data_IF_992117660889
#
_entry.id   IF_992117660889
#
_cell.length_a   1.000
_cell.length_b   1.000
_cell.length_c   1.000
_cell.angle_alpha   90.00
_cell.angle_beta   90.00
_cell.angle_gamma   90.00
#
_symmetry.space_group_name_H-M   'P 1'
#
loop_
_entity.id
_entity.type
_entity.pdbx_description
1 polymer ?
#
# COMPACT_ATOMS: atom_id res chain seq x y z
N UNK A 1 -81.48 28.06 18.84
CA UNK A 1 -81.88 26.39 19.22
C UNK A 1 -80.03 25.94 18.76
N UNK A 2 -79.68 25.96 19.38
CA UNK A 2 -78.32 24.89 19.27
C UNK A 2 -77.27 24.23 18.48
N UNK A 3 -76.89 24.86 18.25
CA UNK A 3 -75.85 24.14 17.14
C UNK A 3 -74.14 24.05 17.83
N UNK A 4 -74.02 22.66 18.08
CA UNK A 4 -72.74 22.24 18.68
C UNK A 4 -71.86 22.26 17.47
N UNK A 5 -70.88 23.09 17.86
CA UNK A 5 -69.02 23.48 17.27
C UNK A 5 -68.94 22.21 17.69
N UNK A 6 -68.08 21.04 16.95
CA UNK A 6 -67.16 19.73 16.83
C UNK A 6 -66.11 20.72 16.32
N UNK A 7 -64.86 20.56 17.55
CA UNK A 7 -63.63 20.98 17.28
C UNK A 7 -62.53 19.69 17.30
N UNK A 8 -62.57 19.58 16.02
CA UNK A 8 -61.38 18.15 15.94
C UNK A 8 -60.18 18.76 15.83
N UNK A 9 -59.56 18.28 17.09
CA UNK A 9 -58.54 18.57 17.37
C UNK A 9 -57.39 18.02 16.35
N UNK A 10 -56.49 18.01 16.03
CA UNK A 10 -56.03 17.51 14.54
C UNK A 10 -54.34 17.16 15.39
N UNK A 11 -53.88 16.02 16.12
CA UNK A 11 -53.35 15.49 16.48
C UNK A 11 -52.08 15.28 15.31
N UNK A 12 -51.04 16.75 15.57
CA UNK A 12 -49.88 16.16 14.62
C UNK A 12 -49.05 15.42 14.72
N UNK A 13 -49.15 13.86 14.17
CA UNK A 13 -48.29 13.17 14.92
C UNK A 13 -46.65 13.40 13.94
N UNK A 14 -45.91 13.64 14.57
CA UNK A 14 -44.80 13.79 14.30
C UNK A 14 -44.09 12.35 14.32
N UNK A 15 -43.42 12.19 12.90
CA UNK A 15 -42.80 10.82 12.80
C UNK A 15 -41.84 11.15 12.68
N UNK A 16 -40.64 11.23 13.25
CA UNK A 16 -39.29 11.22 13.11
C UNK A 16 -38.68 9.95 12.82
N UNK A 17 -38.60 9.88 11.42
CA UNK A 17 -37.63 9.24 10.44
C UNK A 17 -35.95 9.13 11.13
N UNK A 18 -35.92 8.17 11.69
CA UNK A 18 -34.23 8.21 12.29
C UNK A 18 -33.74 7.28 10.68
N UNK A 19 -33.17 7.92 10.16
CA UNK A 19 -32.54 7.34 9.09
C UNK A 19 -31.19 6.81 9.65
N UNK A 20 -31.43 5.79 9.53
CA UNK A 20 -29.96 5.11 10.56
C UNK A 20 -29.03 4.93 8.84
N UNK A 21 -28.12 5.60 8.99
CA UNK A 21 -27.00 5.70 7.70
C UNK A 21 -26.13 4.55 8.07
N UNK A 22 -26.35 3.24 7.99
CA UNK A 22 -25.30 2.02 7.54
C UNK A 22 -24.10 2.75 7.04
N UNK A 23 -23.22 3.26 7.14
CA UNK A 23 -21.77 3.29 7.01
C UNK A 23 -21.19 1.73 6.01
N UNK A 24 -21.66 1.02 4.84
CA UNK A 24 -21.54 0.29 4.55
C UNK A 24 -19.32 0.20 4.48
N UNK A 25 -19.22 0.19 5.65
CA UNK A 25 -17.21 -0.50 5.92
C UNK A 25 -17.34 -1.57 4.74
N UNK A 26 -17.25 -0.82 3.28
CA UNK A 26 -16.46 -2.12 2.58
C UNK A 26 -15.56 -2.80 2.97
N UNK A 27 -15.42 -4.41 2.72
CA UNK A 27 -13.94 -4.50 3.06
C UNK A 27 -13.03 -4.31 2.55
N UNK A 28 -12.24 -4.03 3.39
CA UNK A 28 -11.06 -3.07 2.96
C UNK A 28 -9.86 -4.58 2.44
N UNK A 29 -10.37 -4.80 0.73
CA UNK A 29 -10.06 -5.26 0.04
C UNK A 29 -8.39 -5.24 -0.31
N UNK A 30 -7.98 -6.63 0.28
CA UNK A 30 -6.05 -6.66 -0.21
C UNK A 30 -5.44 -5.68 -1.16
N UNK A 31 -4.62 -4.80 -1.06
CA UNK A 31 -4.59 -4.71 -2.60
C UNK A 31 -3.35 -5.42 -3.44
N UNK A 32 -4.18 -5.14 -4.53
CA UNK A 32 -3.86 -5.92 -5.76
C UNK A 32 -2.17 -5.31 -5.53
N UNK A 33 -0.68 -5.57 -5.60
CA UNK A 33 0.04 -5.36 -5.93
C UNK A 33 1.19 -5.13 -6.91
N UNK A 34 0.62 -6.81 -7.53
CA UNK A 34 1.11 -7.60 -8.55
C UNK A 34 0.05 -8.12 -9.52
N UNK A 35 0.26 -8.09 -10.43
CA UNK A 35 -1.28 -8.33 -11.13
C UNK A 35 -0.91 -9.82 -12.33
N UNK A 36 -1.90 -10.40 -12.26
CA UNK A 36 -1.75 -11.34 -13.16
C UNK A 36 -0.83 -11.53 -14.33
N UNK A 37 -1.33 -10.55 -14.62
CA UNK A 37 -0.66 -10.13 -16.63
C UNK A 37 0.53 -9.07 -16.00
N UNK A 38 0.80 -8.81 -14.94
CA UNK A 38 2.45 -8.13 -14.82
C UNK A 38 3.05 -9.24 -14.43
N UNK A 39 2.66 -10.60 -13.87
CA UNK A 39 3.69 -11.34 -13.59
C UNK A 39 4.18 -12.36 -14.37
N UNK A 40 3.73 -12.51 -15.63
CA UNK A 40 3.50 -12.92 -16.86
C UNK A 40 4.91 -12.59 -17.82
N UNK A 41 5.01 -11.37 -17.19
CA UNK A 41 6.24 -10.20 -18.05
C UNK A 41 7.29 -11.45 -17.85
N UNK A 42 8.62 -11.03 -19.17
CA UNK A 42 9.72 -11.75 -18.78
C UNK A 42 10.11 -10.55 -18.03
N UNK A 43 11.49 -11.46 -17.05
CA UNK A 43 12.02 -10.65 -16.14
C UNK A 43 13.03 -9.93 -16.23
N UNK A 44 13.30 -8.78 -16.06
CA UNK A 44 14.15 -7.83 -16.26
C UNK A 44 15.73 -8.90 -16.66
N UNK A 45 16.43 -8.68 -16.95
CA UNK A 45 17.75 -9.24 -16.93
C UNK A 45 18.62 -7.81 -16.01
N UNK A 46 18.65 -8.99 -14.99
CA UNK A 46 19.04 -8.48 -13.02
C UNK A 46 20.76 -8.11 -12.86
N UNK A 47 21.20 -6.91 -13.63
CA UNK A 47 22.06 -6.47 -13.66
C UNK A 47 21.58 -6.04 -11.65
N UNK A 48 21.95 -6.96 -10.65
CA UNK A 48 22.51 -6.71 -9.36
C UNK A 48 23.31 -5.22 -9.53
N UNK A 49 22.60 -4.38 -8.98
CA UNK A 49 23.11 -2.94 -8.21
C UNK A 49 24.33 -3.56 -7.48
N UNK A 50 25.50 -3.27 -8.02
CA UNK A 50 26.68 -3.55 -7.51
C UNK A 50 26.79 -2.25 -6.00
N UNK A 51 26.79 -2.90 -4.90
CA UNK A 51 26.45 -1.93 -3.50
C UNK A 51 27.77 -1.27 -3.48
N UNK A 52 27.72 -0.25 -3.79
CA UNK A 52 28.65 0.87 -3.40
C UNK A 52 28.62 0.98 -2.17
N UNK A 53 29.30 1.26 -1.80
CA UNK A 53 29.43 2.29 0.00
C UNK A 53 28.83 3.45 -0.26
N UNK A 54 27.53 3.76 -0.29
CA UNK A 54 26.63 4.70 -0.36
C UNK A 54 26.24 5.50 1.02
N UNK A 55 26.82 6.81 1.37
CA UNK A 55 26.37 7.21 2.55
C UNK A 55 25.06 7.96 2.70
N UNK A 56 23.97 6.92 1.66
CA UNK A 56 22.50 7.26 1.44
C UNK A 56 21.86 6.41 2.40
N UNK A 57 20.52 6.71 2.32
CA UNK A 57 19.67 6.05 3.45
C UNK A 57 19.86 4.80 3.57
N UNK A 58 19.37 3.86 4.97
CA UNK A 58 19.25 2.43 4.73
C UNK A 58 17.82 2.14 4.80
N UNK A 59 18.33 0.79 4.05
CA UNK A 59 16.69 0.07 3.52
C UNK A 59 17.00 -1.16 4.42
N UNK A 60 15.29 -1.52 5.18
CA UNK A 60 15.67 -2.83 5.99
C UNK A 60 14.82 -3.29 5.42
N UNK A 61 14.57 -4.77 4.65
CA UNK A 61 12.79 -5.03 4.85
C UNK A 61 12.61 -6.12 5.29
N UNK A 62 11.47 -6.01 6.63
CA UNK A 62 11.00 -6.73 7.67
C UNK A 62 10.33 -7.49 7.12
N UNK A 63 9.14 -7.93 5.75
CA UNK A 63 8.11 -8.82 5.31
C UNK A 63 7.85 -7.70 4.09
N UNK A 64 7.94 -8.76 2.84
CA UNK A 64 8.14 -10.07 2.96
C UNK A 64 9.72 -10.88 3.03
N UNK A 65 10.25 -11.50 4.16
CA UNK A 65 11.06 -12.37 4.02
C UNK A 65 11.65 -12.62 2.80
N UNK A 66 12.93 -12.51 2.72
CA UNK A 66 13.76 -13.66 1.40
C UNK A 66 13.93 -14.98 1.37
N UNK A 67 14.03 -15.10 2.58
CA UNK A 67 14.06 -16.70 2.91
C UNK A 67 12.64 -17.59 3.48
N UNK A 68 11.22 -16.76 3.05
CA UNK A 68 10.22 -17.60 3.51
C UNK A 68 9.46 -17.67 2.16
N UNK A 69 8.71 -18.41 2.05
CA UNK A 69 7.65 -18.48 1.41
C UNK A 69 6.28 -17.51 1.90
N UNK A 70 5.37 -16.86 0.90
CA UNK A 70 4.57 -16.15 1.78
C UNK A 70 3.40 -16.56 0.68
N UNK A 71 2.38 -16.37 1.53
CA UNK A 71 0.31 -16.23 0.93
C UNK A 71 -0.30 -15.20 1.01
N UNK A 72 -0.89 -15.29 -0.31
CA UNK A 72 -1.71 -13.93 -0.21
C UNK A 72 -2.62 -13.61 0.31
N UNK A 73 -3.48 -13.24 1.31
CA UNK A 73 -2.61 -11.88 1.55
C UNK A 73 -1.49 -11.94 2.41
N UNK A 74 -0.58 -10.70 2.16
CA UNK A 74 0.58 -10.83 2.97
C UNK A 74 0.59 -9.56 3.47
N UNK A 75 1.93 -8.92 4.56
CA UNK A 75 2.00 -7.88 4.65
C UNK A 75 3.36 -7.38 3.98
N UNK A 76 3.34 -6.34 3.39
CA UNK A 76 4.72 -5.69 2.95
C UNK A 76 5.03 -4.28 4.42
N UNK A 77 6.47 -4.66 4.80
CA UNK A 77 6.94 -3.83 5.97
C UNK A 77 8.15 -3.82 5.60
N UNK A 78 8.63 -2.10 5.01
CA UNK A 78 10.39 -1.65 4.99
C UNK A 78 10.01 -0.68 6.04
N UNK A 79 11.92 -1.11 6.25
CA UNK A 79 11.93 -0.03 7.16
C UNK A 79 13.24 1.32 6.86
N UNK A 80 12.64 2.58 6.58
CA UNK A 80 13.70 3.43 6.06
C UNK A 80 14.70 3.92 7.49
N UNK A 81 16.00 4.33 7.02
CA UNK A 81 16.65 4.60 8.16
C UNK A 81 17.37 5.76 7.80
N UNK A 82 17.52 6.97 8.06
CA UNK A 82 18.33 7.78 8.22
C UNK A 82 19.56 7.59 7.98
N UNK A 83 20.49 8.65 7.31
CA UNK A 83 21.82 8.33 7.72
C UNK A 83 22.34 10.39 8.03
N UNK A 84 23.12 9.91 8.65
CA UNK A 84 24.03 11.43 9.19
C UNK A 84 22.86 12.56 9.35
N UNK A 85 21.82 12.60 10.14
CA UNK A 85 20.82 13.84 10.48
C UNK A 85 19.38 14.28 9.24
N UNK A 86 19.51 13.04 8.01
CA UNK A 86 18.90 13.99 7.26
C UNK A 86 17.53 13.10 7.09
N UNK A 87 16.37 13.67 6.48
CA UNK A 87 15.46 12.68 6.45
C UNK A 87 15.03 11.86 5.50
N UNK A 88 14.43 11.27 5.37
CA UNK A 88 13.80 10.18 3.45
C UNK A 88 12.63 11.64 3.41
N UNK A 89 12.89 11.50 1.91
CA UNK A 89 11.81 11.87 1.01
C UNK A 89 10.66 11.08 0.46
N UNK A 90 9.55 11.11 1.11
CA UNK A 90 8.78 9.63 0.99
C UNK A 90 8.07 10.41 -0.46
N UNK A 91 8.00 11.42 -1.00
CA UNK A 91 7.86 11.68 -2.11
C UNK A 91 9.06 11.30 -3.14
N UNK A 92 9.68 11.22 -2.86
CA UNK A 92 10.80 10.35 -3.65
C UNK A 92 11.50 8.92 -3.81
N UNK A 93 10.05 8.39 -2.95
CA UNK A 93 10.60 6.85 -2.70
C UNK A 93 10.19 6.63 -4.09
N UNK A 94 10.22 5.08 -5.08
CA UNK A 94 10.16 4.54 -6.04
C UNK A 94 10.20 2.84 -5.58
N UNK A 95 9.08 2.33 -6.00
CA UNK A 95 8.95 0.98 -5.87
C UNK A 95 8.85 0.38 -7.50
N UNK A 96 9.74 -0.29 -7.90
CA UNK A 96 9.70 -0.62 -9.14
C UNK A 96 9.90 -2.56 -9.67
N UNK A 97 9.24 -3.12 -9.80
CA UNK A 97 8.71 -4.27 -10.46
C UNK A 97 9.47 -4.87 -11.53
N UNK A 98 10.50 -5.54 -11.46
CA UNK A 98 11.65 -6.24 -12.27
C UNK A 98 11.54 -6.78 -13.64
N UNK A 99 10.60 -6.42 -14.11
CA UNK A 99 10.00 -7.28 -15.32
C UNK A 99 10.46 -6.35 -16.69
N UNK A 100 9.65 -6.54 -17.49
CA UNK A 100 10.44 -6.23 -19.11
C UNK A 100 8.65 -5.66 -19.57
N UNK A 101 8.44 -4.87 -20.09
CA UNK A 101 8.90 -3.92 -19.14
C UNK A 101 8.91 -3.38 -17.64
N UNK A 102 9.47 -2.80 -17.12
CA UNK A 102 9.60 -2.30 -15.99
C UNK A 102 8.20 -1.76 -15.59
N UNK A 103 7.62 -2.89 -14.09
CA UNK A 103 6.60 -1.71 -13.54
C UNK A 103 6.15 -0.79 -12.37
N UNK A 104 5.87 0.40 -12.78
CA UNK A 104 5.96 1.13 -11.29
C UNK A 104 4.88 0.95 -10.74
N UNK A 105 4.79 0.32 -9.49
CA UNK A 105 4.14 0.12 -8.57
C UNK A 105 4.10 1.26 -7.28
N UNK A 106 4.60 2.51 -7.26
CA UNK A 106 4.79 3.46 -6.41
C UNK A 106 3.87 3.84 -5.84
N UNK A 107 2.57 4.24 -7.18
CA UNK A 107 1.56 4.74 -6.97
C UNK A 107 -0.04 3.98 -6.23
N UNK A 108 0.74 2.34 -6.72
CA UNK A 108 -0.03 1.57 -5.46
C UNK A 108 -0.25 1.50 -4.00
N UNK A 109 1.20 1.78 -3.79
CA UNK A 109 2.03 1.75 -2.49
C UNK A 109 1.95 3.09 -1.71
N UNK A 110 1.40 4.43 -2.49
CA UNK A 110 1.31 5.91 -2.07
C UNK A 110 0.96 6.19 -0.64
N UNK A 111 -0.24 4.88 -0.44
CA UNK A 111 -0.86 5.50 1.32
C UNK A 111 0.00 4.53 2.24
N UNK A 112 0.85 3.75 1.71
CA UNK A 112 1.62 2.99 2.65
C UNK A 112 3.48 3.33 2.76
N UNK A 113 3.42 4.20 2.00
CA UNK A 113 4.57 5.06 1.95
C UNK A 113 4.62 6.08 2.76
N UNK A 114 5.96 5.99 3.97
CA UNK A 114 6.11 7.36 4.94
C UNK A 114 7.86 7.70 4.90
N UNK A 115 7.80 8.48 5.54
CA UNK A 115 9.33 9.08 6.12
C UNK A 115 10.12 7.48 6.72
N UNK A 116 9.03 6.90 7.61
CA UNK A 116 10.07 5.53 8.71
C UNK A 116 9.69 4.54 7.98
N UNK A 117 9.13 4.50 6.48
CA UNK A 117 9.28 3.39 5.48
C UNK A 117 8.27 3.12 4.53
N UNK A 118 7.59 1.45 4.37
CA UNK A 118 6.65 1.23 3.84
C UNK A 118 6.01 -0.21 5.07
N UNK A 119 5.09 0.44 5.00
CA UNK A 119 3.55 -0.46 6.10
C UNK A 119 2.23 -0.48 5.29
N UNK A 120 2.29 -2.15 4.57
CA UNK A 120 0.98 -2.78 3.84
C UNK A 120 0.93 -3.78 4.55
N UNK A 121 -0.48 -3.68 5.35
CA UNK A 121 -0.75 -4.85 5.72
C UNK A 121 -1.30 -6.32 5.06
N UNK A 122 -2.67 -6.11 3.94
CA UNK A 122 -3.10 -6.78 3.20
C UNK A 122 -2.59 -6.64 1.83
N UNK A 123 -1.48 -7.12 1.06
CA UNK A 123 -0.94 -6.94 -0.27
C UNK A 123 -1.35 -8.18 -0.95
N UNK A 124 -1.53 -8.54 -2.17
CA UNK A 124 -1.94 -9.74 -3.05
C UNK A 124 -1.04 -9.39 -4.25
N UNK A 125 0.08 -10.73 -4.91
CA UNK A 125 -0.26 -11.08 -6.17
C UNK A 125 0.06 -12.31 -6.25
N UNK A 126 0.19 -12.91 -7.67
CA UNK A 126 0.52 -14.22 -7.72
C UNK A 126 0.93 -15.18 -7.55
N UNK A 127 1.33 -16.29 -7.34
CA UNK A 127 1.78 -17.49 -7.25
C UNK A 127 2.97 -17.07 -8.00
N UNK A 128 4.42 -17.60 -7.51
CA UNK A 128 5.16 -16.97 -8.36
C UNK A 128 6.52 -16.51 -7.55
N UNK A 129 7.78 -16.30 -8.15
CA UNK A 129 8.56 -15.56 -7.38
C UNK A 129 8.67 -14.28 -8.42
N UNK A 130 9.31 -12.89 -7.22
CA UNK A 130 8.70 -11.58 -7.52
C UNK A 130 10.27 -11.20 -7.16
N UNK A 131 11.01 -9.77 -7.85
CA UNK A 131 11.74 -8.85 -7.80
C UNK A 131 10.96 -7.61 -8.22
N UNK A 132 11.48 -7.01 -6.44
CA UNK A 132 10.96 -5.83 -6.50
C UNK A 132 12.28 -5.04 -5.99
N UNK A 133 12.42 -4.13 -6.99
CA UNK A 133 13.47 -2.68 -6.71
C UNK A 133 12.84 -1.71 -5.72
N UNK A 134 13.29 -0.86 -4.59
CA UNK A 134 12.72 0.34 -4.04
C UNK A 134 13.66 0.52 -3.97
N UNK A 135 13.41 2.40 -4.58
CA UNK A 135 14.71 3.51 -4.06
C UNK A 135 13.95 4.23 -3.42
N UNK A 136 15.19 4.56 -2.74
CA UNK A 136 14.87 5.57 -1.30
C UNK A 136 15.86 7.24 -1.37
N UNK A 137 15.21 7.96 -1.22
CA UNK A 137 16.04 9.18 -1.74
C UNK A 137 15.45 10.19 -0.19
N UNK A 138 16.99 10.47 0.48
CA UNK A 138 16.65 11.29 1.27
C UNK A 138 16.75 13.29 0.75
N UNK A 139 16.62 13.99 2.04
CA UNK A 139 16.33 14.98 2.14
C UNK A 139 18.02 15.54 1.21
N UNK A 140 19.07 15.37 1.54
CA UNK A 140 20.22 15.49 0.66
C UNK A 140 20.55 14.85 -0.86
N UNK A 141 19.43 14.48 -1.08
CA UNK A 141 19.28 13.54 -2.47
C UNK A 141 20.25 12.70 -3.00
N UNK A 142 20.91 11.97 -1.35
CA UNK A 142 21.55 11.04 -1.88
C UNK A 142 20.37 9.54 -1.84
N UNK A 143 20.63 8.56 -2.92
CA UNK A 143 19.70 7.69 -2.83
C UNK A 143 20.12 6.28 -3.11
N UNK A 144 19.56 5.35 -2.33
CA UNK A 144 20.19 3.86 -1.55
C UNK A 144 18.91 3.17 -2.63
N UNK A 145 19.48 2.41 -3.57
CA UNK A 145 18.34 0.63 -4.03
C UNK A 145 18.69 -0.58 -3.44
N UNK A 146 17.41 -1.02 -3.39
CA UNK A 146 17.35 -2.35 -2.84
C UNK A 146 16.61 -3.32 -3.43
N UNK A 147 17.05 -4.51 -3.68
CA UNK A 147 16.08 -5.42 -4.28
C UNK A 147 15.17 -6.51 -3.43
N UNK A 148 14.17 -6.79 -3.25
CA UNK A 148 13.57 -7.72 -2.82
C UNK A 148 12.97 -8.99 -3.46
N UNK A 149 13.29 -9.85 -3.50
CA UNK A 149 13.10 -10.89 -4.08
C UNK A 149 12.09 -11.72 -2.96
N UNK A 150 10.97 -12.42 -3.23
CA UNK A 150 10.03 -13.38 -2.69
C UNK A 150 9.45 -14.43 -3.26
N UNK A 151 8.88 -15.31 -2.50
CA UNK A 151 7.92 -16.09 -3.35
C UNK A 151 6.47 -16.00 -2.66
N UNK A 152 6.01 -16.20 -3.58
CA UNK A 152 4.06 -16.14 -3.38
C UNK A 152 3.65 -17.80 -4.12
N UNK A 153 3.34 -18.60 -2.49
CA UNK A 153 3.15 -19.85 -2.88
C UNK A 153 1.08 -20.04 -2.59
N UNK A 154 0.67 -20.76 -3.25
CA UNK A 154 -0.75 -20.78 -3.30
C UNK A 154 -1.25 -21.71 -1.78
#
# INVERSE_FOLDING_TARGET
MLDRSQRGSRTLTLIVALAASLALAGPAGALELITEAESRLPPALSGMPRGGITLGPGIVVVTPSPDRDVRAPFAVKVNFRPHGGSKIDASRVKIIYLKRPAVDLTARLKGAISEAGIDLADATAPPGTHDIRIDVTDDAGRTKSAVVSFTVVK
#
